data_IF_961408580910
#
_entry.id   IF_961408580910
#
_cell.length_a   1.000
_cell.length_b   1.000
_cell.length_c   1.000
_cell.angle_alpha   90.00
_cell.angle_beta   90.00
_cell.angle_gamma   90.00
#
_symmetry.space_group_name_H-M   'P 1'
#
loop_
_entity.id
_entity.type
_entity.pdbx_description
1 polymer ?
#
# COMPACT_ATOMS: atom_id res chain seq x y z
N UNK A 1 -6.28 4.77 3.34
CA UNK A 1 -5.28 4.79 2.31
C UNK A 1 -4.60 3.31 2.51
N UNK A 2 -4.13 1.88 1.80
CA UNK A 2 -3.17 0.91 2.10
C UNK A 2 -2.62 1.01 0.91
N UNK A 3 -0.76 1.07 1.68
CA UNK A 3 -0.15 1.00 0.98
C UNK A 3 0.41 -0.16 0.44
N UNK A 4 1.23 -0.48 -0.06
CA UNK A 4 1.60 -1.89 -0.69
C UNK A 4 0.97 -2.70 -1.21
N UNK A 5 0.16 -2.60 -2.13
CA UNK A 5 -1.43 -3.65 -2.50
C UNK A 5 -0.61 -4.30 -3.64
N UNK A 6 -0.81 -5.48 -4.04
CA UNK A 6 -0.41 -6.33 -4.83
C UNK A 6 -0.50 -5.21 -6.12
N UNK A 7 0.45 -5.68 -7.07
CA UNK A 7 0.30 -4.94 -8.28
C UNK A 7 1.01 -2.97 -8.19
N UNK A 8 1.21 -2.48 -6.62
CA UNK A 8 1.39 -1.56 -6.69
C UNK A 8 2.83 -1.20 -6.48
N UNK A 9 3.46 -0.50 -6.73
CA UNK A 9 5.36 -0.10 -6.11
C UNK A 9 5.45 0.79 -5.64
N UNK A 10 6.51 0.92 -4.89
CA UNK A 10 6.79 2.31 -3.95
C UNK A 10 6.67 3.50 -4.55
N UNK A 11 6.79 3.59 -5.98
CA UNK A 11 6.50 5.02 -6.88
C UNK A 11 5.25 5.39 -6.88
N UNK A 12 4.26 4.07 -7.19
CA UNK A 12 2.99 4.48 -7.73
C UNK A 12 2.42 4.53 -6.52
N UNK A 13 2.80 4.20 -5.18
CA UNK A 13 1.90 4.48 -3.79
C UNK A 13 2.68 6.11 -3.37
N UNK A 14 3.56 6.38 -2.96
CA UNK A 14 3.97 7.57 -2.92
C UNK A 14 3.10 8.65 -4.23
N UNK A 15 3.49 8.53 -5.62
CA UNK A 15 2.48 9.22 -6.32
C UNK A 15 1.30 9.66 -6.13
N UNK A 16 0.38 8.06 -5.38
CA UNK A 16 -1.19 8.20 -5.28
C UNK A 16 -1.20 9.51 -3.92
N UNK A 17 -0.64 9.57 -3.09
CA UNK A 17 -0.46 10.01 -2.11
C UNK A 17 -0.85 11.63 -2.27
N UNK A 18 0.42 11.76 -3.09
CA UNK A 18 0.95 13.28 -4.18
C UNK A 18 -0.44 13.52 -3.99
N UNK A 19 -1.18 12.83 -5.37
CA UNK A 19 -2.31 13.30 -6.25
C UNK A 19 -3.77 13.62 -4.97
N UNK A 20 -3.85 12.38 -4.34
CA UNK A 20 -4.86 12.03 -3.21
C UNK A 20 -4.74 13.86 -2.26
N UNK A 21 -3.65 14.22 -2.11
CA UNK A 21 -3.90 15.44 -1.44
C UNK A 21 -3.83 16.85 -2.15
N UNK A 22 -3.15 16.98 -3.51
CA UNK A 22 -2.54 18.05 -4.15
C UNK A 22 -4.07 17.90 -5.25
N UNK A 23 -4.36 17.51 -6.17
CA UNK A 23 -6.13 17.11 -6.41
C UNK A 23 -7.04 17.82 -5.55
N UNK A 24 -7.82 18.81 -6.62
CA UNK A 24 -8.77 19.11 -6.17
C UNK A 24 -10.24 18.47 -6.19
N UNK A 25 -10.11 17.12 -6.60
CA UNK A 25 -11.00 15.93 -6.76
C UNK A 25 -11.03 15.22 -5.40
N UNK A 26 -9.88 15.64 -4.27
CA UNK A 26 -9.53 14.74 -3.23
C UNK A 26 -9.90 15.39 -2.03
N UNK A 27 -8.95 15.99 -1.59
CA UNK A 27 -8.42 16.67 -0.34
C UNK A 27 -9.42 16.63 0.56
N UNK A 28 -9.25 15.16 1.51
CA UNK A 28 -9.76 14.79 2.53
C UNK A 28 -9.57 15.40 3.46
N UNK A 29 -10.29 15.96 4.56
CA UNK A 29 -10.13 16.17 5.82
C UNK A 29 -9.34 15.03 6.98
N UNK A 30 -9.14 13.35 6.71
CA UNK A 30 -8.69 13.05 6.81
C UNK A 30 -8.61 11.76 6.42
N UNK A 31 -7.08 11.01 7.17
CA UNK A 31 -6.83 9.58 6.54
C UNK A 31 -6.25 8.91 7.29
N UNK A 32 -7.03 7.31 7.76
CA UNK A 32 -6.80 6.45 8.00
C UNK A 32 -5.68 5.21 6.88
N UNK A 33 -4.45 5.40 7.68
CA UNK A 33 -3.39 4.69 6.91
C UNK A 33 -3.00 3.04 7.59
N UNK A 34 -3.59 2.06 6.84
CA UNK A 34 -3.16 0.67 7.25
C UNK A 34 -2.34 0.42 5.93
N UNK A 35 -0.77 -0.10 6.46
CA UNK A 35 0.09 -0.85 5.69
C UNK A 35 -0.69 -2.09 5.42
N UNK A 36 -0.05 -2.40 4.14
CA UNK A 36 -0.78 -3.84 3.85
C UNK A 36 -0.14 -5.29 4.59
N UNK A 37 -0.88 -6.39 5.58
CA UNK A 37 -0.33 -7.45 5.65
C UNK A 37 -1.06 -8.00 5.56
N UNK A 38 0.00 -9.06 5.25
CA UNK A 38 0.02 -11.05 5.01
C UNK A 38 -0.80 -11.24 6.00
N UNK A 39 -1.85 -11.98 6.23
CA UNK A 39 -3.28 -12.89 7.24
C UNK A 39 -3.36 -13.86 6.68
N UNK A 40 -3.42 -15.16 7.66
CA UNK A 40 -3.13 -16.36 6.91
C UNK A 40 -4.33 -16.46 7.12
N UNK A 41 -5.18 -17.77 5.97
CA UNK A 41 -6.63 -17.40 5.44
C UNK A 41 -6.95 -16.52 4.44
N UNK A 42 -5.94 -15.66 4.05
CA UNK A 42 -6.90 -14.72 3.15
C UNK A 42 -6.08 -15.12 1.41
N UNK A 43 -6.63 -14.29 1.03
CA UNK A 43 -6.22 -14.33 -0.36
C UNK A 43 -4.53 -13.96 -0.93
N UNK A 44 -4.32 -12.92 0.28
CA UNK A 44 -2.90 -12.56 -0.40
C UNK A 44 -1.91 -13.23 -0.11
N UNK A 45 -2.20 -14.35 1.31
CA UNK A 45 -1.64 -15.26 1.81
C UNK A 45 -1.25 -16.20 0.76
N UNK A 46 -1.95 -16.36 -0.02
CA UNK A 46 -1.56 -17.50 -0.92
C UNK A 46 -0.50 -17.14 -2.37
N UNK A 47 -1.39 -15.69 -2.27
CA UNK A 47 0.30 -14.78 -3.32
C UNK A 47 1.02 -14.79 -2.95
N UNK A 48 1.51 -14.23 -1.44
CA UNK A 48 2.61 -14.10 -0.91
C UNK A 48 3.49 -15.74 -0.73
N UNK A 49 2.45 -16.81 -0.38
CA UNK A 49 3.08 -18.44 -0.41
C UNK A 49 3.81 -18.88 -1.95
N UNK A 50 3.05 -18.24 -2.99
CA UNK A 50 3.67 -17.83 -3.92
C UNK A 50 4.32 -17.08 -4.55
N UNK A 51 5.05 -16.71 -4.17
CA UNK A 51 6.40 -15.32 -4.61
C UNK A 51 5.40 -14.45 -5.20
N UNK A 52 4.24 -14.30 -5.36
CA UNK A 52 3.63 -13.11 -6.15
C UNK A 52 3.42 -12.42 -5.30
N UNK A 53 3.44 -12.29 -4.59
CA UNK A 53 3.16 -11.20 -3.55
C UNK A 53 4.90 -10.75 -2.65
N UNK A 54 5.29 -9.81 -2.39
CA UNK A 54 6.40 -9.49 -0.95
C UNK A 54 6.52 -8.53 -0.72
N UNK A 55 5.90 -8.35 0.63
CA UNK A 55 5.95 -6.65 1.67
C UNK A 55 7.21 -6.21 1.54
N UNK A 56 6.87 -4.75 1.52
CA UNK A 56 8.20 -3.58 1.83
C UNK A 56 9.38 -4.47 2.69
N UNK A 57 10.37 -3.45 2.49
CA UNK A 57 11.21 -4.00 4.01
C UNK A 57 10.73 -2.98 4.74
N UNK A 58 10.47 -3.44 6.21
CA UNK A 58 10.11 -2.49 6.98
C UNK A 58 10.86 -0.48 7.24
N UNK A 59 12.17 -0.84 6.83
CA UNK A 59 12.79 0.54 7.02
C UNK A 59 12.79 1.56 5.15
N UNK A 60 11.99 0.67 4.21
CA UNK A 60 11.64 1.37 3.46
C UNK A 60 9.95 1.55 3.54
N UNK A 61 9.22 1.25 4.70
CA UNK A 61 7.87 1.51 5.26
C UNK A 61 8.15 2.47 5.55
N UNK A 62 8.84 3.00 6.63
CA UNK A 62 8.87 3.86 7.83
C UNK A 62 9.38 5.02 7.36
N UNK A 63 10.62 4.97 5.75
CA UNK A 63 11.41 6.20 5.19
C UNK A 63 10.43 7.40 4.70
#
# INVERSE_FOLDING_TARGET
>A
MMPNLPNVDLERDLYQFKEFFESPEFRPDGLKLYPTLVIRGTGLYELWRTNRYASYPPSVLVD
#
